data_IF_827495106211
#
_entry.id   IF_827495106211
#
_cell.length_a   1.000
_cell.length_b   1.000
_cell.length_c   1.000
_cell.angle_alpha   90.00
_cell.angle_beta   90.00
_cell.angle_gamma   90.00
#
_symmetry.space_group_name_H-M   'P 1'
#
loop_
_entity.id
_entity.type
_entity.pdbx_description
1 polymer ?
#
# COMPACT_ATOMS: atom_id res chain seq x y z
N UNK A 1 65.62 38.37 -34.21
CA UNK A 1 66.55 37.98 -33.72
C UNK A 1 65.63 38.59 -32.58
N UNK A 2 65.00 38.09 -31.50
CA UNK A 2 64.51 36.74 -31.35
C UNK A 2 63.36 36.81 -30.46
N UNK A 3 62.57 36.13 -30.49
CA UNK A 3 61.55 35.28 -30.11
C UNK A 3 60.48 35.32 -28.82
N UNK A 4 59.33 35.69 -29.06
CA UNK A 4 58.24 35.06 -27.95
C UNK A 4 58.29 34.54 -27.33
N UNK A 5 58.62 34.00 -25.97
CA UNK A 5 58.44 32.90 -24.71
C UNK A 5 56.67 33.29 -24.04
N UNK A 6 56.34 32.09 -25.31
CA UNK A 6 54.73 31.90 -24.61
C UNK A 6 55.09 31.30 -23.71
N UNK A 7 54.40 31.10 -22.39
CA UNK A 7 54.45 30.68 -21.29
C UNK A 7 53.09 30.00 -21.21
N UNK A 8 53.32 28.25 -21.94
CA UNK A 8 52.42 27.44 -21.64
C UNK A 8 52.24 26.57 -20.87
N UNK A 9 50.96 27.27 -19.93
CA UNK A 9 50.49 26.82 -18.66
C UNK A 9 50.46 24.97 -18.61
N UNK A 10 51.29 24.19 -18.29
CA UNK A 10 50.70 23.32 -18.22
C UNK A 10 49.67 23.18 -17.18
N UNK A 11 48.72 22.16 -18.23
CA UNK A 11 47.54 21.64 -17.56
C UNK A 11 47.93 20.62 -16.68
N UNK A 12 47.64 20.23 -15.05
CA UNK A 12 48.03 19.75 -14.22
C UNK A 12 46.99 18.65 -14.29
N UNK A 13 46.93 17.36 -15.30
CA UNK A 13 46.26 16.53 -15.18
C UNK A 13 46.23 15.68 -14.08
N UNK A 14 45.16 15.77 -13.35
CA UNK A 14 45.78 14.86 -12.05
C UNK A 14 45.02 13.91 -12.22
N UNK A 15 45.40 13.05 -12.32
CA UNK A 15 44.67 11.76 -12.64
C UNK A 15 44.53 11.10 -10.71
N UNK A 16 43.46 10.09 -11.06
CA UNK A 16 42.97 9.55 -9.96
C UNK A 16 44.59 8.36 -8.70
N UNK A 17 44.59 8.88 -7.84
CA UNK A 17 45.43 7.81 -7.33
C UNK A 17 44.82 6.45 -6.96
N UNK A 18 46.09 5.46 -6.44
CA UNK A 18 45.38 3.62 -6.23
C UNK A 18 45.29 4.28 -5.11
N UNK A 19 45.29 5.22 -3.97
CA UNK A 19 44.69 5.20 -2.88
C UNK A 19 43.84 5.86 -2.75
N UNK A 20 43.34 6.50 -3.54
CA UNK A 20 42.00 7.13 -3.93
C UNK A 20 40.95 6.20 -4.22
N UNK A 21 41.54 5.51 -5.37
CA UNK A 21 40.34 4.66 -5.51
C UNK A 21 40.05 3.69 -4.50
N UNK A 22 41.07 3.33 -3.36
CA UNK A 22 40.73 2.56 -2.09
C UNK A 22 40.02 2.90 -1.49
N UNK A 23 40.33 4.49 -1.16
CA UNK A 23 39.15 4.90 -0.42
C UNK A 23 38.11 5.44 -0.47
N UNK A 24 37.93 5.66 -2.29
CA UNK A 24 36.71 5.88 -2.74
C UNK A 24 35.54 4.47 -3.02
N UNK A 25 36.09 3.50 -3.33
CA UNK A 25 35.85 2.29 -2.98
C UNK A 25 35.16 1.52 -1.74
N UNK A 26 36.23 1.95 -0.66
CA UNK A 26 35.95 1.60 0.79
C UNK A 26 34.72 2.08 1.11
N UNK A 27 34.93 3.80 0.91
CA UNK A 27 33.61 4.25 1.21
C UNK A 27 32.34 4.29 0.64
N UNK A 28 32.55 4.18 -0.76
CA UNK A 28 31.12 2.93 -1.32
C UNK A 28 31.09 1.92 -0.62
N UNK A 29 31.84 0.55 -0.20
CA UNK A 29 31.17 -0.24 0.21
C UNK A 29 30.05 0.07 1.99
N UNK A 30 31.20 0.55 2.69
CA UNK A 30 30.29 1.07 3.97
C UNK A 30 28.90 1.67 3.55
N UNK A 31 28.88 2.40 2.70
CA UNK A 31 27.24 3.49 2.70
C UNK A 31 26.40 2.28 1.87
N UNK A 32 27.20 1.48 0.82
CA UNK A 32 26.00 0.37 0.30
C UNK A 32 25.55 -0.46 1.64
N UNK A 33 26.58 -0.75 2.08
CA UNK A 33 26.31 -1.65 3.72
C UNK A 33 24.78 -0.84 4.76
N UNK A 34 25.59 0.44 4.79
CA UNK A 34 24.04 1.10 5.17
C UNK A 34 22.78 1.22 4.73
N UNK A 35 22.54 1.54 3.46
CA UNK A 35 21.31 2.07 2.61
C UNK A 35 20.65 0.95 2.48
N UNK A 36 20.60 -0.60 2.96
CA UNK A 36 19.43 -1.80 2.87
C UNK A 36 18.46 -1.04 3.58
N UNK A 37 18.08 -0.77 4.57
CA UNK A 37 17.11 -0.70 6.20
C UNK A 37 16.62 0.39 5.74
N UNK A 38 16.70 1.71 5.20
CA UNK A 38 15.85 2.62 4.65
C UNK A 38 14.48 2.66 4.16
N UNK A 39 14.10 1.75 3.27
CA UNK A 39 13.09 1.69 2.58
C UNK A 39 11.91 1.29 2.54
N UNK A 40 11.80 0.43 3.72
CA UNK A 40 10.68 -0.92 4.42
C UNK A 40 9.25 -0.08 4.24
N UNK A 41 9.36 1.14 5.28
CA UNK A 41 8.24 1.91 5.92
C UNK A 41 7.83 2.60 4.76
N UNK A 42 8.16 3.23 3.99
CA UNK A 42 7.48 4.06 2.58
C UNK A 42 7.02 3.15 1.86
N UNK A 43 7.31 2.02 1.50
CA UNK A 43 6.99 1.20 0.49
C UNK A 43 5.49 0.73 1.26
N UNK A 44 5.56 0.14 2.34
CA UNK A 44 4.00 0.29 2.84
C UNK A 44 3.18 1.21 2.77
N UNK A 45 3.41 2.39 3.26
CA UNK A 45 2.76 3.68 3.03
C UNK A 45 2.13 3.92 1.59
N UNK A 46 2.60 3.76 0.96
CA UNK A 46 2.29 3.41 -0.61
C UNK A 46 1.29 2.61 -1.03
N UNK A 47 1.89 1.19 -0.56
CA UNK A 47 0.52 0.27 -0.68
C UNK A 47 -0.38 0.34 -0.02
N UNK A 48 -0.68 1.20 1.34
CA UNK A 48 -1.49 1.74 2.01
C UNK A 48 -2.35 2.65 1.46
N UNK A 49 -2.14 2.99 0.67
CA UNK A 49 -2.17 3.94 0.21
C UNK A 49 -3.39 3.72 -0.95
N UNK A 50 -2.74 2.66 -2.03
CA UNK A 50 -2.99 2.17 -3.05
C UNK A 50 -4.03 1.57 -3.06
N UNK A 51 -4.08 0.60 -1.74
CA UNK A 51 -5.74 -0.13 -1.19
C UNK A 51 -6.47 0.73 -1.04
N UNK A 52 -6.19 1.69 0.00
CA UNK A 52 -7.55 2.66 0.15
C UNK A 52 -8.05 3.34 -1.15
N UNK A 53 -7.59 3.93 -2.42
CA UNK A 53 -7.80 4.50 -3.09
C UNK A 53 -8.71 3.20 -4.02
N UNK A 54 -7.80 1.80 -4.09
CA UNK A 54 -8.75 0.83 -4.87
C UNK A 54 -10.21 0.38 -4.23
N UNK A 55 -10.21 0.34 -2.84
CA UNK A 55 -11.50 0.09 -1.98
C UNK A 55 -12.23 1.51 -2.26
N UNK A 56 -11.96 2.56 -2.55
CA UNK A 56 -12.68 3.78 -2.91
C UNK A 56 -13.38 3.69 -4.39
N UNK A 57 -12.35 3.24 -5.04
CA UNK A 57 -13.03 2.88 -6.50
C UNK A 57 -13.99 2.18 -6.22
N UNK A 58 -13.44 1.19 -5.94
CA UNK A 58 -14.95 -0.21 -5.92
C UNK A 58 -16.22 -0.17 -5.14
N UNK A 59 -15.98 0.57 -4.13
CA UNK A 59 -17.41 1.36 -3.49
C UNK A 59 -18.19 2.12 -3.95
N UNK A 60 -17.44 3.27 -5.01
CA UNK A 60 -18.42 4.28 -5.68
C UNK A 60 -19.06 2.90 -6.81
N UNK A 61 -18.38 2.00 -7.59
CA UNK A 61 -18.74 1.49 -8.54
C UNK A 61 -19.76 -0.05 -7.82
N UNK A 62 -20.11 -0.34 -6.62
CA UNK A 62 -20.79 -1.16 -6.04
C UNK A 62 -22.34 -0.24 -5.25
N UNK A 63 -21.69 1.02 -5.01
CA UNK A 63 -22.86 2.31 -4.52
C UNK A 63 -24.19 2.39 -5.90
N UNK A 64 -23.11 2.72 -7.18
CA UNK A 64 -23.73 3.39 -7.55
C UNK A 64 -24.36 1.87 -8.79
N UNK A 65 -24.15 0.49 -8.16
CA UNK A 65 -24.93 -0.51 -9.30
C UNK A 65 -26.13 -0.52 -8.15
N UNK A 66 -25.84 -0.61 -6.85
CA UNK A 66 -27.08 -0.46 -5.74
C UNK A 66 -27.90 0.65 -5.88
N UNK A 67 -27.44 1.88 -6.70
CA UNK A 67 -28.79 2.73 -6.95
C UNK A 67 -29.40 2.20 -8.68
N UNK A 68 -28.46 2.11 -9.16
CA UNK A 68 -29.30 1.75 -10.36
C UNK A 68 -30.17 0.39 -10.60
N UNK A 69 -30.16 -0.90 -10.11
CA UNK A 69 -30.26 -1.57 -9.73
C UNK A 69 -31.71 -2.29 -8.50
N UNK A 70 -31.35 -1.37 -7.57
CA UNK A 70 -32.09 -1.34 -6.12
C UNK A 70 -31.48 -2.86 -5.60
N UNK A 71 -30.03 -3.48 -5.83
CA UNK A 71 -29.86 -4.90 -5.61
C UNK A 71 -28.06 -4.15 -5.34
N UNK A 72 -27.52 -4.97 -4.10
CA UNK A 72 -25.63 -5.09 -4.20
C UNK A 72 -26.18 -6.10 -4.94
N UNK A 73 -24.15 -6.00 -5.54
CA UNK A 73 -23.82 -7.48 -5.93
C UNK A 73 -23.66 -8.57 -5.39
N UNK A 74 -23.48 -9.55 -5.75
CA UNK A 74 -23.48 -10.88 -5.34
C UNK A 74 -21.54 -11.16 -5.24
N UNK A 75 -21.21 -10.55 -5.80
CA UNK A 75 -19.48 -11.17 -5.37
C UNK A 75 -18.79 -9.16 -6.17
N UNK A 76 -17.50 -9.59 -6.24
CA UNK A 76 -16.62 -8.14 -6.61
C UNK A 76 -16.75 -8.49 -8.68
N UNK A 77 -16.81 -10.34 -8.76
CA UNK A 77 -17.07 -10.40 -10.20
C UNK A 77 -18.11 -9.96 -11.03
N UNK A 78 -19.23 -9.34 -10.40
CA UNK A 78 -20.46 -8.72 -10.93
C UNK A 78 -20.04 -7.42 -11.51
N UNK A 79 -19.19 -6.65 -10.93
CA UNK A 79 -18.68 -5.34 -10.96
C UNK A 79 -17.56 -5.47 -11.77
N UNK A 80 -17.17 -6.65 -12.72
CA UNK A 80 -15.42 -6.91 -13.46
C UNK A 80 -14.53 -6.48 -12.06
N UNK A 81 -14.63 -7.05 -11.43
CA UNK A 81 -13.63 -6.53 -9.97
C UNK A 81 -12.65 -8.02 -9.77
N UNK A 82 -13.41 -8.97 -9.81
CA UNK A 82 -13.16 -10.33 -9.73
C UNK A 82 -11.62 -10.89 -10.04
N UNK A 83 -10.93 -11.35 -8.76
CA UNK A 83 -9.44 -11.50 -8.80
C UNK A 83 -8.96 -10.78 -8.38
N UNK A 84 -9.47 -9.52 -8.71
CA UNK A 84 -8.16 -8.30 -7.98
C UNK A 84 -7.55 -8.39 -6.96
N UNK A 85 -6.19 -8.10 -7.00
CA UNK A 85 -5.14 -8.39 -6.36
C UNK A 85 -5.03 -6.82 -5.32
N UNK A 86 -5.06 -7.45 -4.24
CA UNK A 86 -4.74 -5.81 -2.69
C UNK A 86 -2.69 -5.77 -3.77
N UNK A 87 -2.22 -4.57 -2.85
CA UNK A 87 -0.82 -4.25 -2.99
C UNK A 87 0.31 -5.33 -2.55
N UNK A 88 -0.55 -6.59 -1.61
CA UNK A 88 0.20 -7.19 -0.92
C UNK A 88 0.24 -9.12 -1.59
N UNK A 89 -0.43 -8.54 -2.42
CA UNK A 89 -1.03 -10.50 -3.43
C UNK A 89 -2.19 -10.88 -2.92
N UNK A 90 -3.11 -10.56 -2.05
CA UNK A 90 -3.98 -10.98 -1.32
C UNK A 90 -5.29 -10.63 -2.26
N UNK A 91 -6.16 -11.51 -2.19
CA UNK A 91 -7.87 -11.08 -2.85
C UNK A 91 -8.79 -9.66 -2.13
N UNK A 92 -8.93 -8.65 -2.50
CA UNK A 92 -10.45 -8.06 -1.62
C UNK A 92 -11.34 -8.97 -0.89
N UNK A 93 -11.70 -8.80 -0.21
CA UNK A 93 -12.67 -9.40 0.41
C UNK A 93 -14.01 -8.48 0.38
N UNK A 94 -15.12 -8.99 -0.24
CA UNK A 94 -16.66 -8.25 -0.08
C UNK A 94 -17.93 -9.54 0.41
N UNK A 95 -18.24 -8.18 1.23
CA UNK A 95 -19.28 -9.31 1.58
C UNK A 95 -20.44 -8.48 1.40
N UNK A 96 -21.70 -9.13 0.78
CA UNK A 96 -22.97 -8.34 0.82
C UNK A 96 -23.74 -8.49 2.39
N UNK A 97 -23.71 -7.64 3.32
CA UNK A 97 -24.37 -7.97 4.41
C UNK A 97 -26.18 -7.93 4.40
N UNK A 98 -26.74 -7.50 3.44
CA UNK A 98 -28.19 -7.39 3.28
C UNK A 98 -28.95 -8.89 2.99
N UNK A 99 -27.62 -10.17 2.38
CA UNK A 99 -28.01 -11.09 1.60
C UNK A 99 -27.48 -12.39 2.77
N UNK A 100 -25.99 -11.75 3.82
CA UNK A 100 -25.56 -12.97 4.03
C UNK A 100 -26.18 -13.39 5.61
N UNK A 101 -27.75 -12.99 5.61
CA UNK A 101 -28.28 -14.26 6.48
C UNK A 101 -28.03 -13.74 8.12
N UNK A 102 -27.60 -12.59 8.25
CA UNK A 102 -27.10 -12.15 9.40
C UNK A 102 -26.16 -11.54 9.83
N UNK A 103 -25.19 -10.99 10.84
CA UNK A 103 -24.49 -10.16 11.38
C UNK A 103 -23.06 -10.69 11.94
N UNK A 104 -22.93 -12.36 11.54
CA UNK A 104 -22.12 -13.09 12.34
C UNK A 104 -20.83 -12.79 11.51
N UNK A 105 -20.73 -12.99 10.26
CA UNK A 105 -19.65 -12.57 9.50
C UNK A 105 -18.95 -11.05 9.08
N UNK A 106 -20.01 -10.46 9.29
CA UNK A 106 -19.41 -8.78 9.58
C UNK A 106 -18.53 -8.49 10.31
N UNK A 107 -17.25 -7.70 9.82
CA UNK A 107 -16.25 -7.34 10.26
C UNK A 107 -16.95 -6.35 11.56
N UNK A 108 -16.36 -6.51 13.02
CA UNK A 108 -17.12 -6.08 13.70
C UNK A 108 -16.12 -4.93 14.54
N UNK A 109 -16.37 -4.19 15.15
CA UNK A 109 -15.78 -2.67 15.57
C UNK A 109 -15.46 -3.57 17.24
N UNK A 110 -14.24 -2.61 17.98
CA UNK A 110 -13.92 -2.70 19.45
C UNK A 110 -15.17 -3.28 20.81
N UNK A 111 -16.53 -2.56 19.93
CA UNK A 111 -17.71 -3.10 20.99
C UNK A 111 -18.17 -4.27 20.24
N UNK A 112 -18.01 -5.18 19.19
CA UNK A 112 -18.42 -5.75 18.45
C UNK A 112 -19.50 -5.85 18.07
N UNK A 113 -19.69 -4.61 17.15
CA UNK A 113 -21.25 -3.87 16.56
C UNK A 113 -20.07 -4.08 14.95
N UNK A 114 -20.73 -4.44 14.32
CA UNK A 114 -20.92 -4.40 12.30
C UNK A 114 -20.11 -3.04 12.54
N UNK A 115 -19.56 -3.49 11.71
CA UNK A 115 -18.77 -2.06 11.05
C UNK A 115 -19.73 -1.12 9.42
N UNK A 116 -20.46 -1.72 9.15
CA UNK A 116 -21.11 -1.76 7.94
C UNK A 116 -22.59 -2.30 8.40
N UNK A 117 -23.78 -1.42 7.54
CA UNK A 117 -25.21 -2.32 7.67
C UNK A 117 -25.48 -3.04 5.78
N UNK A 118 -24.34 -2.48 5.24
CA UNK A 118 -24.95 -2.69 4.17
C UNK A 118 -23.80 -3.52 3.47
N UNK A 119 -22.83 -3.58 3.24
CA UNK A 119 -21.63 -4.39 2.77
C UNK A 119 -20.36 -4.52 3.49
N UNK A 120 -19.58 -5.33 3.67
CA UNK A 120 -18.04 -5.34 3.71
C UNK A 120 -17.34 -5.37 2.46
N UNK A 121 -16.21 -4.19 2.37
CA UNK A 121 -15.13 -4.39 1.63
C UNK A 121 -13.67 -4.06 2.04
N UNK A 122 -12.91 -5.06 1.78
CA UNK A 122 -11.68 -5.10 2.75
C UNK A 122 -10.57 -5.71 2.12
N UNK A 123 -9.17 -4.75 2.34
CA UNK A 123 -7.88 -5.67 1.84
C UNK A 123 -7.51 -6.37 3.26
N UNK A 124 -6.89 -7.54 3.31
CA UNK A 124 -6.42 -8.74 4.45
C UNK A 124 -5.06 -7.92 4.53
N UNK A 125 -4.46 -6.91 3.98
CA UNK A 125 -3.12 -5.92 4.55
C UNK A 125 -1.89 -7.05 4.91
N UNK A 126 -0.76 -6.62 4.41
CA UNK A 126 0.87 -7.15 4.09
C UNK A 126 0.81 -8.30 4.87
N UNK A 127 0.20 -9.00 5.90
CA UNK A 127 0.29 -10.59 6.72
C UNK A 127 -0.98 -11.57 6.14
N UNK A 128 -1.92 -11.03 5.56
CA UNK A 128 -2.91 -11.74 4.69
C UNK A 128 -3.82 -12.60 5.86
N UNK A 129 -3.66 -12.60 7.21
CA UNK A 129 -4.61 -13.03 7.84
C UNK A 129 -5.48 -11.82 8.24
N UNK A 130 -6.95 -12.46 8.98
CA UNK A 130 -8.06 -11.40 8.95
C UNK A 130 -9.08 -12.33 9.19
N UNK A 131 -9.58 -11.33 10.56
CA UNK A 131 -11.13 -12.00 11.17
C UNK A 131 -11.93 -10.72 11.73
N UNK A 132 -13.26 -11.13 11.59
CA UNK A 132 -13.95 -10.31 12.05
C UNK A 132 -13.88 -9.04 13.13
N UNK A 133 -13.36 -9.43 14.36
CA UNK A 133 -13.72 -8.42 15.11
C UNK A 133 -12.12 -7.54 14.75
N UNK A 134 -12.33 -5.85 14.90
CA UNK A 134 -10.76 -5.24 14.59
C UNK A 134 -10.24 -5.33 15.90
N UNK A 135 -10.20 -5.79 16.96
CA UNK A 135 -9.82 -6.34 18.13
C UNK A 135 -8.42 -6.94 17.99
N UNK A 136 -9.04 -8.36 16.91
CA UNK A 136 -8.16 -9.19 16.85
C UNK A 136 -6.74 -8.52 16.38
N UNK A 137 -5.52 -9.29 16.49
CA UNK A 137 -3.94 -8.81 16.20
C UNK A 137 -3.62 -8.36 14.70
N UNK A 138 -4.57 -10.35 14.32
CA UNK A 138 -4.81 -10.60 12.77
C UNK A 138 -5.60 -9.60 12.23
N UNK A 139 -6.19 -8.30 12.36
CA UNK A 139 -7.15 -7.84 11.71
C UNK A 139 -6.19 -6.08 11.73
N UNK A 140 -5.44 -5.81 12.25
CA UNK A 140 -4.75 -4.59 12.71
C UNK A 140 -4.41 -4.15 11.50
N UNK A 141 -4.02 -4.79 10.70
CA UNK A 141 -3.21 -4.38 9.08
C UNK A 141 -4.04 -4.07 8.09
N UNK A 142 -5.28 -4.59 8.45
CA UNK A 142 -6.69 -4.68 7.56
C UNK A 142 -7.08 -3.10 6.71
N UNK A 143 -7.10 -3.01 5.44
CA UNK A 143 -7.37 -1.83 5.07
C UNK A 143 -8.94 -1.82 4.67
N UNK A 144 -9.46 -1.46 4.97
CA UNK A 144 -11.31 -1.42 4.89
C UNK A 144 -12.18 -0.35 5.07
N UNK A 145 -13.43 -0.70 4.94
CA UNK A 145 -14.45 0.43 4.56
C UNK A 145 -15.46 0.38 5.82
N UNK A 146 -15.51 1.54 6.40
CA UNK A 146 -16.30 1.26 7.60
C UNK A 146 -17.37 2.26 7.46
N UNK A 147 -18.33 2.34 8.33
CA UNK A 147 -19.07 3.19 8.96
C UNK A 147 -20.13 3.98 7.74
N UNK A 148 -20.51 2.87 6.58
CA UNK A 148 -21.26 2.51 5.60
C UNK A 148 -20.61 3.45 4.31
N UNK A 149 -19.34 3.51 4.60
CA UNK A 149 -18.07 4.38 3.89
C UNK A 149 -17.73 5.57 3.94
N UNK A 150 -18.20 5.88 4.81
CA UNK A 150 -18.03 7.34 5.69
C UNK A 150 -15.96 7.23 6.15
N UNK A 151 -15.70 5.73 6.33
CA UNK A 151 -14.17 5.98 6.78
C UNK A 151 -13.90 4.87 5.34
N UNK A 152 -12.26 4.87 4.93
CA UNK A 152 -11.79 4.02 4.19
C UNK A 152 -10.12 4.00 4.74
N UNK A 153 -9.84 3.31 5.30
CA UNK A 153 -8.54 3.32 5.89
C UNK A 153 -8.07 2.34 6.26
N UNK A 154 -6.60 2.13 6.98
CA UNK A 154 -6.54 1.14 8.02
C UNK A 154 -7.34 0.97 8.95
N UNK A 155 -7.00 -0.59 9.39
CA UNK A 155 -8.63 -0.84 10.54
C UNK A 155 -7.43 -0.11 12.12
N UNK A 156 -5.96 -0.25 11.90
CA UNK A 156 -5.45 0.69 13.14
C UNK A 156 -5.61 2.18 13.00
N UNK A 157 -6.24 3.01 12.37
CA UNK A 157 -6.59 3.97 12.69
C UNK A 157 -8.17 4.82 12.48
N UNK A 158 -9.59 3.65 12.77
CA UNK A 158 -10.57 3.43 13.06
C UNK A 158 -10.82 3.09 14.35
#
# INVERSE_FOLDING_TARGET
MDHDATMCRRRADRGLTLVELMLVTTLVAVLGMLSVNAWGGWRDRVRTKVAVDEITAMSVVIDQTHTDTGALPGSLADIGRGGMKDPWGNDYVYLNLTTAGGTGAARKDHSLVPLNSDYDLYSKGPDGASVAPLTAAASHDDILRANNGRFIGPASSY
#
